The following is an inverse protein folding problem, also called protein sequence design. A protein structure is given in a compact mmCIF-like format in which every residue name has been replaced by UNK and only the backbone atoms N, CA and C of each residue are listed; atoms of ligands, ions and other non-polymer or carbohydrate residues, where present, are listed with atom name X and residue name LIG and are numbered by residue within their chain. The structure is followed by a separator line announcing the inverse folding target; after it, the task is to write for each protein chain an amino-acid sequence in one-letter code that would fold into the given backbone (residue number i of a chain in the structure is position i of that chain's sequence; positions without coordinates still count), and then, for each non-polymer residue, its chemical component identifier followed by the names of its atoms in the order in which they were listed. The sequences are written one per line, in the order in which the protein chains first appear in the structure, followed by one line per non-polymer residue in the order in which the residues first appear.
data_IF_294183103174
#
_entry.id   IF_294183103174
#
_cell.length_a   1.000
_cell.length_b   1.000
_cell.length_c   1.000
_cell.angle_alpha   90.00
_cell.angle_beta   90.00
_cell.angle_gamma   90.00
#
_symmetry.space_group_name_H-M   'P 1'
#
loop_
_entity.id
_entity.type
_entity.pdbx_description
1 polymer ?
#
# COMPACT_ATOMS: atom_id res chain seq x y z
N UNK A 1 0.03 -19.88 -2.39
CA UNK A 1 -0.90 -18.93 -1.65
C UNK A 1 0.19 -18.07 -1.01
N UNK A 2 1.32 -18.69 -0.39
CA UNK A 2 2.27 -17.62 0.02
C UNK A 2 2.94 -16.28 -0.89
N UNK A 3 2.42 -16.28 -2.08
CA UNK A 3 3.39 -15.50 -3.39
C UNK A 3 2.74 -14.38 -3.20
N UNK A 4 1.68 -13.68 -3.15
CA UNK A 4 1.01 -12.57 -3.06
C UNK A 4 1.37 -12.22 -1.30
N UNK A 5 1.26 -12.34 -0.32
CA UNK A 5 1.92 -12.02 1.14
C UNK A 5 2.78 -11.88 0.78
N UNK A 6 3.85 -12.62 0.17
CA UNK A 6 5.65 -12.79 0.17
C UNK A 6 5.64 -11.65 -0.44
N UNK A 7 4.70 -11.24 -1.58
CA UNK A 7 5.24 -9.94 -2.70
C UNK A 7 4.72 -8.30 -2.36
N UNK A 8 3.72 -8.64 -1.31
CA UNK A 8 3.30 -7.23 -0.33
C UNK A 8 4.25 -7.24 0.77
N UNK A 9 4.74 -8.29 1.33
CA UNK A 9 5.66 -8.35 2.18
C UNK A 9 7.46 -7.73 1.68
N UNK A 10 7.84 -8.36 0.18
CA UNK A 10 8.66 -7.79 -0.53
C UNK A 10 8.35 -6.42 -0.67
N UNK A 11 7.75 -5.90 -1.27
CA UNK A 11 7.11 -5.16 -1.41
C UNK A 11 7.47 -3.52 -0.50
N UNK A 12 6.48 -4.17 0.90
CA UNK A 12 6.94 -3.40 2.06
C UNK A 12 8.42 -3.48 2.56
N UNK A 13 9.35 -4.82 2.11
CA UNK A 13 10.62 -4.81 3.11
C UNK A 13 11.44 -3.85 1.73
N UNK A 14 10.93 -3.97 0.86
CA UNK A 14 11.49 -2.92 -0.29
C UNK A 14 11.76 -1.50 -0.04
N UNK A 15 10.35 -1.50 0.08
CA UNK A 15 9.95 0.22 0.35
C UNK A 15 10.13 0.76 1.47
N UNK A 16 10.50 -0.17 2.65
CA UNK A 16 11.06 0.16 3.98
C UNK A 16 12.40 -0.20 4.08
N UNK A 17 13.68 -0.71 3.42
CA UNK A 17 14.99 -0.43 3.06
C UNK A 17 15.45 0.74 2.63
N UNK A 18 14.87 0.94 1.35
CA UNK A 18 14.86 1.68 0.19
C UNK A 18 14.66 3.45 1.55
N UNK A 19 13.87 3.40 2.05
CA UNK A 19 13.69 4.47 2.93
C UNK A 19 14.98 5.17 3.97
N UNK A 20 15.25 3.65 4.39
CA UNK A 20 15.90 3.43 5.49
C UNK A 20 17.54 4.05 4.96
N UNK A 21 17.70 3.51 3.77
CA UNK A 21 19.34 3.54 3.18
C UNK A 21 19.20 4.90 3.00
N UNK A 22 17.96 5.59 2.19
CA UNK A 22 18.12 7.01 1.33
C UNK A 22 18.49 7.88 2.66
N UNK A 23 17.56 7.88 3.62
CA UNK A 23 17.41 9.16 4.73
C UNK A 23 18.05 8.80 5.77
N UNK A 24 18.77 7.44 6.32
CA UNK A 24 19.23 7.64 7.11
C UNK A 24 18.83 8.04 8.72
N UNK A 25 17.57 8.10 8.69
CA UNK A 25 16.98 8.40 9.98
C UNK A 25 16.88 7.44 11.15
N UNK A 26 17.19 7.38 11.93
CA UNK A 26 17.70 6.56 13.71
C UNK A 26 17.38 7.32 14.19
N UNK A 27 16.02 7.99 14.04
CA UNK A 27 15.25 8.85 15.58
C UNK A 27 13.95 7.96 16.18
N UNK A 28 14.06 8.32 17.21
CA UNK A 28 13.17 7.67 17.90
C UNK A 28 11.32 7.43 17.03
N UNK A 29 11.31 8.44 16.46
CA UNK A 29 9.88 8.47 15.68
C UNK A 29 9.82 7.41 14.50
N UNK A 30 10.86 7.26 14.03
CA UNK A 30 11.02 6.06 12.77
C UNK A 30 10.62 5.05 13.19
N UNK A 31 11.30 4.48 14.47
CA UNK A 31 11.82 3.03 15.20
C UNK A 31 10.26 3.20 15.85
N UNK A 32 9.97 4.01 16.16
CA UNK A 32 8.49 3.46 16.83
C UNK A 32 7.43 3.18 15.88
N UNK A 33 7.79 4.43 14.64
CA UNK A 33 6.67 3.98 13.50
C UNK A 33 6.51 2.71 12.57
N UNK A 34 7.95 1.99 12.74
CA UNK A 34 8.64 1.13 11.98
C UNK A 34 8.08 -0.23 12.33
N UNK A 35 8.14 0.03 14.38
CA UNK A 35 7.90 -1.09 14.82
C UNK A 35 6.13 -1.33 14.81
N UNK A 36 4.94 -0.18 14.45
CA UNK A 36 4.00 -0.04 14.27
C UNK A 36 3.51 -0.82 13.09
N UNK A 37 4.22 -0.21 12.16
CA UNK A 37 4.42 -1.08 10.74
C UNK A 37 4.04 -2.47 10.50
N UNK A 38 5.56 -2.94 10.99
CA UNK A 38 5.88 -4.17 11.30
C UNK A 38 4.34 -5.11 12.22
N UNK A 39 4.25 -4.14 13.12
CA UNK A 39 2.44 -5.34 13.73
C UNK A 39 1.77 -4.59 13.24
N UNK A 40 1.01 -4.11 12.07
CA UNK A 40 0.06 -3.77 11.40
C UNK A 40 -0.17 -4.74 10.40
N UNK A 41 1.46 -5.05 9.57
CA UNK A 41 1.46 -6.17 8.70
C UNK A 41 1.29 -7.20 9.01
N UNK A 42 2.02 -7.98 10.08
CA UNK A 42 1.96 -9.13 10.77
C UNK A 42 0.65 -9.42 10.80
N UNK A 43 -0.36 -8.35 11.46
CA UNK A 43 -1.98 -8.56 12.35
C UNK A 43 -2.75 -8.22 10.80
N UNK A 44 -2.09 -8.22 9.60
CA UNK A 44 -2.38 -7.82 8.44
C UNK A 44 -2.85 -9.32 7.13
N UNK A 45 -1.71 -9.70 7.76
CA UNK A 45 -1.16 -11.76 6.83
C UNK A 45 -2.60 -12.15 6.77
N UNK A 46 -3.58 -12.17 8.29
CA UNK A 46 -4.25 -12.81 8.50
C UNK A 46 -5.50 -12.71 7.44
N UNK A 47 -6.35 -11.32 7.70
CA UNK A 47 -7.01 -11.45 6.65
C UNK A 47 -7.06 -11.33 5.44
N UNK A 48 -5.69 -10.91 4.93
CA UNK A 48 -5.50 -11.11 3.22
C UNK A 48 -5.67 -12.51 2.86
N UNK A 49 -5.01 -13.69 3.96
CA UNK A 49 -5.50 -14.79 3.27
C UNK A 49 -6.81 -15.37 3.12
N UNK A 50 -7.54 -15.11 4.02
CA UNK A 50 -8.46 -15.12 3.65
C UNK A 50 -10.03 -14.10 2.37
N UNK A 51 -9.16 -13.32 1.77
CA UNK A 51 -9.74 -12.75 0.99
C UNK A 51 -8.91 -13.21 -0.33
N UNK A 52 -7.80 -13.67 -0.44
CA UNK A 52 -7.03 -14.16 -1.04
C UNK A 52 -7.96 -15.92 -1.87
N UNK A 53 -8.17 -16.45 -0.78
CA UNK A 53 -9.01 -17.63 -0.66
C UNK A 53 -10.25 -17.54 -1.72
N UNK A 54 -11.06 -16.34 -0.69
CA UNK A 54 -12.21 -16.42 -1.35
C UNK A 54 -12.16 -15.98 -3.08
N UNK A 55 -11.02 -14.57 -3.55
CA UNK A 55 -10.74 -14.40 -5.02
C UNK A 55 -10.62 -15.22 -5.68
N UNK A 56 -9.90 -16.17 -5.23
CA UNK A 56 -9.49 -17.58 -5.98
C UNK A 56 -10.34 -18.40 -6.29
N UNK A 57 -11.23 -18.72 -5.56
CA UNK A 57 -12.54 -19.53 -5.69
C UNK A 57 -13.52 -18.80 -6.60
N UNK A 58 -13.53 -17.27 -5.82
CA UNK A 58 -14.50 -17.07 -6.86
C UNK A 58 -14.46 -17.28 -8.32
N UNK A 59 -12.98 -16.65 -8.93
CA UNK A 59 -12.21 -16.80 -9.98
C UNK A 59 -12.49 -18.02 -11.21
N UNK A 60 -11.42 -18.92 -10.47
CA UNK A 60 -11.09 -20.12 -10.48
C UNK A 60 -12.22 -21.69 -10.07
N UNK A 61 -13.31 -21.24 -9.43
CA UNK A 61 -14.18 -21.84 -9.28
C UNK A 61 -13.16 -23.04 -8.47
N UNK A 62 -12.43 -23.16 -8.03
CA UNK A 62 -11.18 -24.62 -7.10
C UNK A 62 -12.20 -24.55 -5.52
N UNK A 63 -12.23 -25.72 -5.16
CA UNK A 63 -13.32 -26.05 -4.22
C UNK A 63 -12.29 -26.08 -2.76
N UNK A 64 -13.29 -25.22 -2.43
CA UNK A 64 -12.99 -25.14 -0.91
C UNK A 64 -12.66 -25.76 -0.20
N UNK A 65 -11.33 -26.22 0.45
CA UNK A 65 -10.71 -27.45 1.92
C UNK A 65 -11.46 -27.20 3.25
N UNK A 66 -12.41 -26.30 3.16
CA UNK A 66 -13.41 -26.38 4.48
C UNK A 66 -14.40 -27.47 4.28
N UNK A 67 -14.44 -28.30 5.30
CA UNK A 67 -15.46 -29.15 5.59
C UNK A 67 -16.52 -29.02 6.65
N UNK A 68 -17.95 -29.23 6.67
CA UNK A 68 -18.71 -29.12 7.39
C UNK A 68 -18.94 -30.33 8.61
N UNK A 69 -18.88 -30.12 9.87
CA UNK A 69 -18.63 -31.84 10.59
C UNK A 69 -19.33 -32.86 9.64
N UNK A 70 -20.74 -32.79 9.12
CA UNK A 70 -21.23 -34.02 8.25
C UNK A 70 -20.20 -34.33 7.17
N UNK A 71 -19.38 -33.28 6.86
CA UNK A 71 -18.17 -33.66 5.73
C UNK A 71 -18.88 -32.95 4.34
N UNK A 72 -20.04 -32.30 4.46
CA UNK A 72 -19.93 -31.32 3.12
C UNK A 72 -19.45 -30.40 3.13
N UNK A 73 -18.77 -30.01 1.96
CA UNK A 73 -17.84 -28.72 1.48
C UNK A 73 -18.09 -27.83 1.88
N UNK A 74 -17.95 -26.40 2.27
CA UNK A 74 -18.38 -25.26 2.75
C UNK A 74 -17.29 -24.50 2.20
N UNK A 75 -18.06 -23.48 1.88
CA UNK A 75 -17.53 -22.49 1.73
C UNK A 75 -16.40 -21.37 2.92
N UNK A 76 -15.43 -21.36 2.65
CA UNK A 76 -14.57 -20.91 4.64
C UNK A 76 -15.33 -19.52 5.03
N UNK A 77 -15.31 -18.49 3.44
CA UNK A 77 -16.42 -17.10 3.80
C UNK A 77 -17.51 -17.71 2.99
N UNK A 78 -19.00 -17.00 3.68
CA UNK A 78 -20.14 -16.80 3.08
C UNK A 78 -20.31 -15.52 2.73
N UNK A 79 -21.32 -15.41 1.65
CA UNK A 79 -21.62 -14.34 0.62
C UNK A 79 -21.59 -13.14 1.61
N UNK A 80 -22.48 -13.50 2.71
CA UNK A 80 -22.56 -12.12 3.68
C UNK A 80 -21.54 -11.60 4.71
N UNK A 81 -20.59 -12.47 4.75
CA UNK A 81 -18.85 -11.99 5.15
C UNK A 81 -18.11 -11.34 4.28
N UNK A 82 -18.77 -11.24 3.13
CA UNK A 82 -17.47 -10.36 2.01
C UNK A 82 -17.15 -8.77 2.06
N UNK A 83 -18.14 -8.34 2.82
CA UNK A 83 -18.38 -6.71 3.05
C UNK A 83 -17.64 -6.74 4.06
N UNK A 84 -17.71 -7.69 5.27
CA UNK A 84 -17.01 -7.18 6.64
C UNK A 84 -15.55 -7.33 6.46
N UNK A 85 -15.05 -8.75 5.61
CA UNK A 85 -13.90 -9.01 5.19
C UNK A 85 -13.11 -7.68 4.60
N UNK A 86 -14.02 -7.04 3.48
CA UNK A 86 -13.04 -5.95 2.77
C UNK A 86 -13.60 -5.00 3.81
N UNK A 87 -13.82 -4.53 4.35
CA UNK A 87 -13.69 -3.54 5.76
C UNK A 87 -12.34 -3.36 6.03
N UNK A 88 -12.34 -4.90 6.66
CA UNK A 88 -11.02 -4.86 7.61
C UNK A 88 -9.66 -4.89 6.73
N UNK A 89 -9.95 -5.80 5.16
CA UNK A 89 -8.79 -5.67 4.39
C UNK A 89 -8.96 -3.87 3.71
N UNK A 90 -9.58 -3.39 3.70
CA UNK A 90 -9.28 -1.63 3.62
C UNK A 90 -8.75 -0.91 4.55
N UNK A 91 -9.48 -1.27 6.31
CA UNK A 91 -8.98 -0.69 7.18
C UNK A 91 -7.19 -1.18 7.38
N UNK A 92 -6.76 -2.39 7.08
CA UNK A 92 -5.47 -2.71 7.13
C UNK A 92 -4.60 -2.46 6.01
N UNK A 93 -5.06 -2.03 4.54
CA UNK A 93 -4.84 -1.24 3.84
C UNK A 93 -4.30 0.14 3.81
N UNK A 94 -5.18 0.99 4.60
CA UNK A 94 -5.39 2.32 4.53
C UNK A 94 -4.71 3.02 5.85
N UNK A 95 -3.98 1.78 6.82
CA UNK A 95 -3.15 1.82 7.83
C UNK A 95 -1.51 1.44 7.06
N UNK A 96 -1.08 0.77 6.23
CA UNK A 96 0.08 0.71 5.87
C UNK A 96 0.39 1.65 4.99
N UNK A 97 -0.24 2.59 4.24
CA UNK A 97 -0.07 3.46 3.31
C UNK A 97 -0.19 4.46 3.54
N UNK A 98 -1.01 5.06 4.88
CA UNK A 98 -0.81 6.37 5.80
C UNK A 98 0.49 6.18 6.87
N UNK A 99 1.13 4.79 7.12
CA UNK A 99 2.36 5.04 7.94
C UNK A 99 3.35 5.45 6.74
N UNK A 100 3.52 4.89 5.53
CA UNK A 100 4.15 5.16 4.66
C UNK A 100 4.47 6.62 4.37
N UNK A 101 3.01 6.87 4.31
CA UNK A 101 2.78 8.41 3.74
C UNK A 101 3.50 9.47 4.87
N UNK A 102 2.97 9.20 6.30
CA UNK A 102 3.56 10.13 7.39
C UNK A 102 4.83 9.98 7.61
N UNK A 103 5.84 8.61 7.23
CA UNK A 103 7.65 8.08 7.03
C UNK A 103 8.29 8.81 6.06
N UNK A 104 7.44 9.24 4.54
CA UNK A 104 7.55 10.57 3.63
C UNK A 104 7.39 11.50 4.08
N UNK A 105 6.23 11.98 4.81
CA UNK A 105 6.56 13.14 5.29
C UNK A 105 7.19 13.70 6.36
N UNK A 106 7.57 13.21 7.05
CA UNK A 106 8.60 12.86 8.15
C UNK A 106 10.08 13.05 7.80
N UNK A 107 10.75 12.59 7.00
CA UNK A 107 11.67 12.82 5.85
C UNK A 107 11.85 13.95 5.18
N UNK A 108 10.58 14.27 4.35
CA UNK A 108 10.59 16.05 3.98
C UNK A 108 10.33 16.99 4.66
N UNK A 109 10.06 16.84 5.75
CA UNK A 109 10.42 17.65 6.87
C UNK A 109 11.43 18.02 7.50
N UNK A 110 12.02 16.76 7.37
CA UNK A 110 13.96 16.84 8.06
C UNK A 110 15.03 17.05 6.40
N UNK A 111 14.17 17.34 5.53
CA UNK A 111 14.77 17.53 4.30
C UNK A 111 16.01 18.36 4.33
N UNK A 112 16.23 19.47 5.11
CA UNK A 112 17.08 20.09 5.99
C UNK A 112 18.44 19.33 6.35
N UNK A 113 17.91 18.87 7.54
CA UNK A 113 19.03 17.60 8.01
C UNK A 113 19.59 16.80 7.87
N UNK A 114 18.52 16.49 6.27
CA UNK A 114 19.35 15.38 6.20
C UNK A 114 20.02 16.05 4.64
N UNK A 115 20.20 17.15 4.59
CA UNK A 115 20.91 17.92 3.28
C UNK A 115 20.46 17.41 1.59
N UNK A 116 19.16 17.22 1.94
CA UNK A 116 18.68 16.73 0.28
C UNK A 116 18.93 17.69 -0.56
N UNK A 117 19.24 16.91 -1.86
CA UNK A 117 19.15 18.09 -3.14
C UNK A 117 18.33 18.18 -3.61
N UNK A 118 17.69 18.88 -4.46
CA UNK A 118 16.23 18.98 -4.86
C UNK A 118 15.70 17.81 -5.88
N UNK A 119 16.59 17.08 -6.22
CA UNK A 119 15.70 16.02 -7.02
C UNK A 119 15.28 15.08 -5.29
N UNK A 120 15.97 14.86 -4.47
CA UNK A 120 15.72 14.07 -3.69
C UNK A 120 14.65 14.68 -2.95
N UNK A 121 14.47 15.82 -2.96
CA UNK A 121 13.16 16.90 -2.54
C UNK A 121 11.67 16.12 -2.52
N UNK A 122 11.93 16.63 -4.30
CA UNK A 122 10.81 15.74 -5.31
C UNK A 122 10.87 14.51 -5.38
N UNK A 123 11.56 13.53 -5.20
CA UNK A 123 11.23 12.04 -5.17
C UNK A 123 10.34 11.58 -3.52
N UNK A 124 11.07 12.61 -2.86
CA UNK A 124 10.54 12.31 -1.14
C UNK A 124 8.96 12.78 -1.56
N UNK A 125 8.57 14.22 -1.81
CA UNK A 125 7.65 14.75 -1.62
C UNK A 125 6.47 13.67 -2.91
N UNK A 126 7.38 13.36 -3.76
CA UNK A 126 6.65 12.30 -4.76
C UNK A 126 6.15 11.06 -3.85
N UNK A 127 6.54 10.60 -2.95
CA UNK A 127 6.35 9.51 -2.08
C UNK A 127 5.49 9.56 -1.44
N UNK A 128 5.10 10.63 -0.57
CA UNK A 128 3.92 11.06 0.04
C UNK A 128 3.23 11.28 -0.87
N UNK A 129 2.77 11.65 -2.01
CA UNK A 129 2.15 11.85 -3.33
C UNK A 129 1.34 10.07 -3.52
N UNK A 130 2.78 9.29 -3.50
CA UNK A 130 2.27 7.96 -4.27
C UNK A 130 1.11 7.57 -2.79
N UNK A 131 2.23 7.42 -1.91
CA UNK A 131 1.19 6.53 -0.78
C UNK A 131 -0.36 7.07 -0.29
N UNK A 132 -0.67 9.01 -0.28
CA UNK A 132 -1.65 9.02 -0.31
C UNK A 132 -2.81 8.90 -1.50
N UNK A 133 -2.72 8.34 -2.40
CA UNK A 133 -3.07 8.31 -3.65
C UNK A 133 -4.26 6.60 -2.88
N UNK A 134 -2.58 6.24 -2.54
CA UNK A 134 -3.63 4.47 -1.83
C UNK A 134 -4.12 4.87 -0.45
N UNK A 135 -4.15 5.22 0.12
CA UNK A 135 -4.87 5.94 1.29
C UNK A 135 -6.25 6.56 0.73
N UNK A 136 -6.30 7.19 -0.43
CA UNK A 136 -8.01 7.63 -0.85
C UNK A 136 -8.34 6.36 -1.29
N UNK A 137 -7.59 5.74 -2.60
CA UNK A 137 -8.42 4.60 -2.79
C UNK A 137 -9.24 3.79 -1.81
N UNK A 138 -7.99 3.34 -1.00
CA UNK A 138 -8.33 2.44 0.40
C UNK A 138 -9.97 2.88 0.31
N UNK A 139 -9.75 4.25 1.51
CA UNK A 139 -10.96 4.99 1.90
C UNK A 139 -11.78 4.99 0.63
N UNK A 140 -12.06 5.27 0.13
CA UNK A 140 -13.08 5.21 -1.19
C UNK A 140 -13.58 3.22 -1.19
N UNK A 141 -12.96 2.41 -1.34
CA UNK A 141 -13.38 1.07 -1.22
C UNK A 141 -14.17 0.44 -0.12
N UNK A 142 -13.32 1.75 1.09
CA UNK A 142 -14.11 0.86 2.09
C UNK A 142 -15.87 1.88 2.41
N UNK A 143 -15.82 2.91 1.76
CA UNK A 143 -17.16 3.97 1.36
C UNK A 143 -17.89 3.13 0.30
N UNK A 144 -17.05 2.69 0.02
CA UNK A 144 -18.62 1.78 -1.63
C UNK A 144 -18.64 0.69 -0.73
N UNK A 145 -17.89 0.26 0.00
CA UNK A 145 -18.27 -1.38 0.88
C UNK A 145 -19.29 -1.06 1.79
N UNK A 146 -19.36 0.19 2.53
CA UNK A 146 -20.27 0.65 3.90
C UNK A 146 -21.52 1.25 2.80
N UNK A 147 -22.00 2.01 2.10
CA UNK A 147 -22.75 2.11 1.15
C UNK A 147 -23.76 0.67 0.09
N UNK A 148 -22.73 -0.27 -0.58
CA UNK A 148 -23.22 -1.57 -1.44
C UNK A 148 -23.59 -2.55 -0.78
N UNK A 149 -22.86 -2.64 0.64
CA UNK A 149 -22.81 -4.02 1.26
C UNK A 149 -22.59 -5.21 0.33
N UNK A 150 -22.04 -5.19 -0.68
CA UNK A 150 -21.66 -5.78 -1.35
C UNK A 150 -19.93 -5.95 -1.82
N UNK A 151 -19.46 -7.30 -2.38
CA UNK A 151 -18.37 -7.62 -2.51
C UNK A 151 -17.35 -6.78 -3.73
N UNK A 152 -18.91 -6.39 -4.78
CA UNK A 152 -18.10 -5.71 -5.96
C UNK A 152 -17.49 -4.19 -5.66
N UNK A 153 -17.43 -4.07 -3.97
CA UNK A 153 -16.50 -3.03 -3.67
C UNK A 153 -15.22 -3.14 -4.24
N UNK A 154 -14.50 -4.09 -4.36
CA UNK A 154 -12.97 -4.89 -4.43
C UNK A 154 -12.20 -4.13 -5.75
N UNK A 155 -13.45 -4.03 -7.02
CA UNK A 155 -13.18 -3.29 -8.03
C UNK A 155 -12.36 -2.13 -7.94
N UNK A 156 -12.87 -1.53 -7.18
CA UNK A 156 -12.20 -0.45 -6.90
C UNK A 156 -10.53 -0.25 -6.55
N UNK A 157 -9.92 -0.97 -6.40
CA UNK A 157 -8.72 -0.95 -6.42
C UNK A 157 -8.04 -1.49 -7.61
N UNK A 158 -9.10 -1.52 -8.65
CA UNK A 158 -8.40 -1.42 -10.23
C UNK A 158 -7.98 -0.52 -10.76
N UNK A 159 -8.36 0.94 -10.01
CA UNK A 159 -8.11 2.04 -10.19
C UNK A 159 -6.59 2.41 -9.70
N UNK A 160 -6.18 1.77 -9.12
CA UNK A 160 -4.69 1.77 -8.40
C UNK A 160 -3.83 2.00 -9.70
N UNK A 161 -3.96 1.07 -10.95
CA UNK A 161 -3.17 1.08 -12.12
C UNK A 161 -2.87 2.04 -12.75
N UNK A 162 -4.17 2.47 -13.28
CA UNK A 162 -4.23 4.12 -13.83
C UNK A 162 -4.00 5.36 -12.86
N UNK A 163 -4.33 5.08 -11.83
CA UNK A 163 -3.95 6.22 -11.01
C UNK A 163 -2.27 6.89 -10.67
N UNK A 164 -1.89 5.08 -10.76
CA UNK A 164 -0.45 5.54 -10.77
C UNK A 164 0.31 5.39 -11.78
N UNK A 165 -0.17 5.02 -12.92
CA UNK A 165 0.06 5.05 -14.05
C UNK A 165 0.70 6.60 -14.47
N UNK A 166 -0.80 7.52 -14.14
CA UNK A 166 -0.77 9.14 -14.75
C UNK A 166 0.35 9.58 -13.33
N UNK A 167 0.30 9.48 -12.35
CA UNK A 167 0.50 10.27 -11.10
C UNK A 167 2.48 9.95 -11.66
N UNK A 168 2.79 8.71 -12.04
CA UNK A 168 4.11 8.04 -12.28
C UNK A 168 4.87 9.04 -13.95
N UNK A 169 3.76 9.15 -14.41
CA UNK A 169 3.88 10.27 -15.83
C UNK A 169 3.95 12.10 -15.49
N UNK A 170 3.41 12.06 -14.89
CA UNK A 170 3.29 13.67 -14.56
C UNK A 170 4.64 13.96 -13.50
N UNK A 171 4.92 12.97 -12.47
CA UNK A 171 6.28 13.01 -11.88
C UNK A 171 7.54 13.27 -11.96
N UNK A 172 7.43 12.02 -13.24
CA UNK A 172 8.80 11.54 -13.77
C UNK A 172 8.83 13.08 -14.77
N UNK A 173 8.04 13.50 -15.13
CA UNK A 173 8.33 14.59 -16.44
C UNK A 173 8.82 15.13 -15.28
N UNK A 174 8.25 16.12 -13.92
CA UNK A 174 8.91 17.18 -13.32
C UNK A 174 10.67 16.63 -12.90
N UNK A 175 10.34 15.36 -12.65
CA UNK A 175 11.81 14.87 -12.00
C UNK A 175 12.64 15.15 -13.45
N UNK A 176 12.66 14.73 -14.89
CA UNK A 176 13.57 15.08 -15.66
C UNK A 176 13.45 16.37 -15.63
N UNK A 177 12.86 17.56 -15.41
CA UNK A 177 13.26 19.00 -15.92
C UNK A 177 13.86 19.62 -14.76
N UNK A 178 13.90 18.90 -13.69
CA UNK A 178 14.81 19.46 -12.61
C UNK A 178 16.17 18.62 -12.82
N UNK A 179 16.02 17.35 -13.36
CA UNK A 179 17.75 16.87 -13.40
C UNK A 179 18.13 17.71 -14.79
N UNK A 180 17.58 18.26 -15.94
CA UNK A 180 18.29 18.75 -16.76
C UNK A 180 18.54 19.88 -16.19
N UNK A 181 18.03 21.11 -15.54
CA UNK A 181 18.39 22.34 -14.69
C UNK A 181 19.52 22.20 -13.91
N UNK A 182 19.86 21.15 -13.27
CA UNK A 182 20.66 20.65 -12.11
C UNK A 182 21.99 20.67 -13.45
N UNK A 183 22.05 19.65 -14.60
CA UNK A 183 22.68 19.58 -15.34
C UNK A 183 23.28 21.27 -16.21
N UNK A 184 22.43 21.55 -16.17
CA UNK A 184 22.51 22.71 -17.11
C UNK A 184 23.63 24.49 -16.34
N UNK A 185 23.37 23.63 -14.77
CA UNK A 185 23.92 24.78 -13.99
C UNK A 185 25.30 24.43 -13.35
N UNK A 186 25.71 23.06 -13.92
CA UNK A 186 26.86 22.45 -13.62
C UNK A 186 27.82 22.83 -14.55
N UNK A 187 27.58 22.94 -16.05
CA UNK A 187 28.49 23.57 -17.09
C UNK A 187 28.37 24.85 -16.91
N UNK A 188 27.96 25.58 -16.66
CA UNK A 188 28.31 26.87 -16.83
C UNK A 188 29.50 27.48 -15.21
#
# INVERSE_FOLDING_TARGET
DDLQALLIGIKCERDSHKFFRKYGLNDNFTIWINAFLLFVVLFYVYPLKFLWNYLVNAVFGFPTNAHAPDGTPVPPITGGQVPTLLIVFGIGYVAIFLIFALLYYHAYRKRAQLELNELEIHDTWNGVMDNLLHVLIGALSIIVTLITRSGFSGAVYWLIGPVQYINGVMMGKRRKRIEQRLEAAQEN
#
